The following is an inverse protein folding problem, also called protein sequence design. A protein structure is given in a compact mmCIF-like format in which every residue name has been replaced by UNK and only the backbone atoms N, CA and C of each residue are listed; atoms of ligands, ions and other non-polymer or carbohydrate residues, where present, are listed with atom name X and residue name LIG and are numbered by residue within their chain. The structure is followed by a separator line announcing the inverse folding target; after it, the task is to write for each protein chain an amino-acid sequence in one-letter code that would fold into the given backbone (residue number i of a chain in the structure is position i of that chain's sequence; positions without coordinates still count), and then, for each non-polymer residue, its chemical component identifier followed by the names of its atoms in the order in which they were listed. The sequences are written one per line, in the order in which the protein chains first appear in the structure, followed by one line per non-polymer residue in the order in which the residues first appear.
data_IF_881609785956
#
_entry.id   IF_881609785956
#
_cell.length_a   1.000
_cell.length_b   1.000
_cell.length_c   1.000
_cell.angle_alpha   90.00
_cell.angle_beta   90.00
_cell.angle_gamma   90.00
#
_symmetry.space_group_name_H-M   'P 1'
#
loop_
_entity.id
_entity.type
_entity.pdbx_description
1 polymer ?
#
# COMPACT_ATOMS: atom_id res chain seq x y z
N UNK A 1 -9.27 18.62 14.59
CA UNK A 1 -9.07 16.99 13.57
C UNK A 1 -8.10 16.78 12.72
N UNK A 2 -7.71 17.87 11.85
CA UNK A 2 -6.45 17.57 11.36
C UNK A 2 -5.00 17.24 11.84
N UNK A 3 -4.82 17.87 13.07
CA UNK A 3 -3.56 17.65 13.71
C UNK A 3 -3.61 15.80 14.36
N UNK A 4 -5.19 15.61 14.94
CA UNK A 4 -5.22 14.30 15.01
C UNK A 4 -5.18 13.32 14.29
N UNK A 5 -5.48 13.44 13.05
CA UNK A 5 -5.16 12.52 11.82
C UNK A 5 -3.63 12.58 11.27
N UNK A 6 -3.25 13.48 11.41
CA UNK A 6 -1.59 13.43 11.64
C UNK A 6 -1.08 12.40 12.57
N UNK A 7 -1.24 12.69 13.95
CA UNK A 7 -1.04 12.07 14.69
C UNK A 7 -0.90 10.54 14.81
N UNK A 8 -2.39 9.93 14.72
CA UNK A 8 -3.30 8.52 14.19
C UNK A 8 -1.69 8.18 13.17
N UNK A 9 -1.87 8.84 12.03
CA UNK A 9 -1.33 8.53 10.32
C UNK A 9 0.11 7.93 10.91
N UNK A 10 0.88 8.79 11.88
CA UNK A 10 2.10 8.74 12.42
C UNK A 10 2.32 7.33 12.96
N UNK A 11 1.38 7.38 13.87
CA UNK A 11 1.72 5.82 15.02
C UNK A 11 0.85 4.83 13.87
N UNK A 12 0.07 4.83 13.11
CA UNK A 12 -0.17 3.99 12.41
C UNK A 12 1.23 3.37 11.47
N UNK A 13 1.66 3.93 10.74
CA UNK A 13 3.04 4.31 10.04
C UNK A 13 3.84 3.40 10.79
N UNK A 14 4.25 4.26 12.58
CA UNK A 14 5.34 3.33 13.27
C UNK A 14 5.05 1.68 13.26
N UNK A 15 3.59 1.81 13.39
CA UNK A 15 3.22 -0.26 14.19
C UNK A 15 3.58 -1.05 12.80
N UNK A 16 2.51 0.04 11.69
CA UNK A 16 3.17 -1.26 10.27
C UNK A 16 4.61 -1.39 10.00
N UNK A 17 5.53 -0.23 10.40
CA UNK A 17 6.41 -0.78 9.73
C UNK A 17 7.54 -1.59 10.47
N UNK A 18 7.22 -1.67 11.53
CA UNK A 18 7.49 -2.22 12.77
C UNK A 18 6.57 -3.05 13.27
N UNK A 19 5.80 -4.11 12.73
CA UNK A 19 4.60 -5.23 12.52
C UNK A 19 5.42 -6.56 12.62
N UNK A 20 6.40 -6.94 12.12
CA UNK A 20 6.93 -8.34 12.84
C UNK A 20 7.68 -8.56 14.44
N UNK A 21 7.98 -7.37 14.30
CA UNK A 21 8.85 -6.70 15.69
C UNK A 21 7.82 -7.16 17.09
N UNK A 22 6.65 -6.13 16.65
CA UNK A 22 5.47 -5.50 17.42
C UNK A 22 4.84 -6.99 17.88
N UNK A 23 4.41 -7.62 16.72
CA UNK A 23 4.21 -9.34 16.70
C UNK A 23 4.51 -10.31 17.38
N UNK A 24 6.74 -10.50 17.31
CA UNK A 24 6.94 -11.32 18.31
C UNK A 24 7.20 -10.90 19.75
N UNK A 25 7.43 -9.43 20.19
CA UNK A 25 7.50 -9.29 21.43
C UNK A 25 5.90 -8.73 21.86
N UNK A 26 4.68 -8.92 21.37
CA UNK A 26 3.63 -9.19 22.22
C UNK A 26 3.00 -10.75 22.20
N UNK A 27 3.59 -11.38 21.17
CA UNK A 27 3.62 -12.45 21.27
C UNK A 27 3.98 -13.79 22.63
N UNK A 28 5.14 -13.29 22.75
CA UNK A 28 6.11 -13.17 23.79
C UNK A 28 5.87 -12.84 25.33
N UNK A 29 5.22 -12.10 25.29
CA UNK A 29 4.33 -11.57 26.44
C UNK A 29 3.19 -12.02 26.58
N UNK A 30 2.62 -12.86 25.53
CA UNK A 30 1.13 -13.35 25.76
C UNK A 30 0.28 -12.18 25.20
N UNK A 31 0.24 -11.20 24.81
CA UNK A 31 -0.41 -10.27 24.01
C UNK A 31 -0.76 -10.11 22.79
N UNK A 32 -0.86 -11.07 21.78
CA UNK A 32 -0.80 -11.00 20.56
C UNK A 32 -2.60 -10.46 20.11
N UNK A 33 -3.36 -10.50 20.89
CA UNK A 33 -4.79 -9.93 20.71
C UNK A 33 -4.41 -8.29 20.28
N UNK A 34 -3.35 -7.80 20.79
CA UNK A 34 -2.77 -5.97 20.95
C UNK A 34 -2.37 -5.64 19.56
N UNK A 35 -2.37 -6.58 18.86
CA UNK A 35 -1.51 -6.77 17.65
C UNK A 35 -2.70 -5.84 16.45
N UNK A 36 -4.26 -6.35 17.39
CA UNK A 36 -5.04 -5.59 16.17
C UNK A 36 -5.38 -4.00 16.58
N UNK A 37 -4.99 -3.85 17.37
CA UNK A 37 -4.99 -2.18 17.67
C UNK A 37 -4.58 -1.16 16.40
N UNK A 38 -4.01 -1.85 15.65
CA UNK A 38 -3.06 -1.06 14.48
C UNK A 38 -4.36 -0.99 13.83
N UNK A 39 -5.65 -2.04 13.23
CA UNK A 39 -6.72 -2.06 12.87
C UNK A 39 -7.81 -1.07 12.96
N UNK A 40 -7.52 -1.41 14.85
CA UNK A 40 -9.02 -0.01 15.04
C UNK A 40 -8.61 1.33 14.83
N UNK A 41 -6.85 1.86 14.57
CA UNK A 41 -6.45 2.66 14.41
C UNK A 41 -6.84 3.44 13.22
N UNK A 42 -6.32 2.15 11.85
CA UNK A 42 -7.25 2.45 10.74
C UNK A 42 -8.57 2.49 10.77
N UNK A 43 -9.48 2.19 10.98
CA UNK A 43 -10.33 2.00 11.15
C UNK A 43 -10.89 3.60 11.76
N UNK A 44 -10.51 4.05 12.76
CA UNK A 44 -10.50 5.62 13.52
C UNK A 44 -10.04 6.54 12.23
N UNK A 45 -9.34 6.26 11.51
CA UNK A 45 -8.48 7.67 10.36
C UNK A 45 -9.48 7.72 9.86
N UNK A 46 -10.08 6.53 8.85
CA UNK A 46 -11.07 6.10 7.87
C UNK A 46 -12.58 7.11 8.34
N UNK A 47 -12.99 7.14 9.67
CA UNK A 47 -14.11 7.53 10.21
C UNK A 47 -13.70 9.02 10.59
N UNK A 48 -12.09 9.31 11.11
CA UNK A 48 -12.21 10.54 11.03
C UNK A 48 -12.06 11.41 9.80
N UNK A 49 -11.57 10.91 8.53
CA UNK A 49 -11.28 11.71 7.74
C UNK A 49 -12.39 11.66 6.98
N UNK A 50 -13.64 10.63 7.12
CA UNK A 50 -14.87 10.78 6.41
C UNK A 50 -15.44 11.91 7.06
N UNK A 51 -15.66 12.15 8.52
CA UNK A 51 -16.08 13.20 8.81
C UNK A 51 -15.38 14.64 8.40
N UNK A 52 -14.17 15.47 8.58
CA UNK A 52 -13.67 16.01 7.58
C UNK A 52 -13.91 16.39 6.19
N UNK A 53 -14.34 15.36 5.56
CA UNK A 53 -14.62 15.31 4.10
C UNK A 53 -16.13 15.58 3.75
N UNK A 54 -17.32 15.43 4.92
CA UNK A 54 -18.32 15.83 4.57
C UNK A 54 -18.30 17.48 5.19
N UNK A 55 -17.67 17.47 6.11
CA UNK A 55 -17.03 18.96 6.68
C UNK A 55 -16.87 19.92 5.48
N UNK A 56 -16.06 19.42 5.01
CA UNK A 56 -15.48 20.34 3.80
C UNK A 56 -16.12 20.44 2.32
N UNK A 57 -17.69 19.35 2.21
CA UNK A 57 -18.14 19.10 1.08
C UNK A 57 -17.60 18.90 -0.42
N UNK A 58 -16.14 17.65 0.11
CA UNK A 58 -15.27 17.48 -1.16
C UNK A 58 -15.36 15.89 -1.33
N UNK A 59 -16.58 15.90 -1.63
CA UNK A 59 -17.31 14.64 -2.05
C UNK A 59 -16.90 14.20 -3.19
N UNK A 60 -15.89 13.46 -3.66
CA UNK A 60 -15.37 13.35 -5.03
C UNK A 60 -16.27 12.01 -5.72
N UNK A 61 -16.33 12.50 -7.07
CA UNK A 61 -17.46 11.17 -7.77
C UNK A 61 -16.35 9.62 -7.64
N UNK A 62 -15.00 9.79 -7.51
CA UNK A 62 -14.63 8.43 -7.29
C UNK A 62 -14.66 7.94 -6.00
N UNK A 63 -14.28 8.53 -4.86
CA UNK A 63 -14.96 8.31 -3.38
C UNK A 63 -16.31 7.48 -3.73
N UNK A 64 -17.31 8.23 -4.44
CA UNK A 64 -18.88 8.03 -4.39
C UNK A 64 -18.64 6.34 -5.05
N UNK A 65 -17.97 6.68 -6.33
CA UNK A 65 -18.05 5.17 -6.78
C UNK A 65 -17.49 3.94 -6.21
N UNK A 66 -16.32 4.23 -5.13
CA UNK A 66 -15.86 3.27 -4.80
C UNK A 66 -16.78 2.99 -3.23
N UNK A 67 -17.67 3.96 -2.68
CA UNK A 67 -18.39 3.14 -1.68
C UNK A 67 -19.47 2.75 -2.28
N UNK A 68 -20.27 2.94 -3.59
CA UNK A 68 -20.76 1.94 -4.76
C UNK A 68 -20.51 0.72 -4.45
N UNK A 69 -19.57 0.70 -4.96
CA UNK A 69 -18.84 -0.63 -5.25
C UNK A 69 -18.67 -1.24 -4.07
N UNK A 70 -18.60 -1.34 -3.05
CA UNK A 70 -18.11 -2.11 -1.40
C UNK A 70 -19.90 -2.01 -0.94
N UNK A 71 -20.54 -1.11 -1.21
CA UNK A 71 -22.08 -0.95 -0.54
C UNK A 71 -22.77 -2.75 -1.58
N UNK A 72 -22.52 -2.41 -2.67
CA UNK A 72 -23.12 -3.47 -3.54
C UNK A 72 -22.32 -4.59 -3.47
N UNK A 73 -20.97 -4.69 -2.94
CA UNK A 73 -20.35 -6.18 -2.65
C UNK A 73 -20.68 -6.87 -1.43
N UNK A 74 -21.06 -6.02 -0.57
CA UNK A 74 -21.94 -6.32 1.07
C UNK A 74 -23.40 -6.79 0.97
N UNK A 75 -24.27 -6.22 -0.34
CA UNK A 75 -25.46 -6.35 -0.34
C UNK A 75 -25.55 -8.18 -0.81
N UNK A 76 -24.39 -8.24 -1.75
CA UNK A 76 -24.39 -9.39 -2.74
C UNK A 76 -23.97 -10.54 -1.75
N UNK A 77 -22.49 -10.24 -0.48
CA UNK A 77 -23.11 -11.13 0.06
C UNK A 77 -23.92 -11.45 0.86
N UNK A 78 -24.74 -10.56 1.41
CA UNK A 78 -26.43 -10.71 2.41
C UNK A 78 -27.15 -11.83 1.73
N UNK A 79 -27.05 -11.74 0.12
CA UNK A 79 -28.04 -12.25 -0.83
C UNK A 79 -27.48 -13.64 -1.22
N UNK A 80 -25.88 -13.56 -1.01
CA UNK A 80 -25.53 -14.86 -0.80
C UNK A 80 -25.20 -15.80 0.25
N UNK A 81 -26.29 -15.67 1.71
CA UNK A 81 -25.84 -15.96 2.85
C UNK A 81 -24.60 -16.57 3.34
N UNK A 82 -23.98 -15.53 3.22
CA UNK A 82 -22.19 -15.27 3.69
C UNK A 82 -22.33 -14.53 4.80
N UNK A 83 -21.46 -15.79 5.71
CA UNK A 83 -21.33 -15.11 7.13
C UNK A 83 -21.38 -13.46 7.20
N UNK A 84 -21.44 -13.24 7.93
CA UNK A 84 -21.71 -11.61 8.03
C UNK A 84 -20.42 -11.35 8.94
N UNK A 85 -19.71 -11.77 9.72
CA UNK A 85 -18.51 -11.23 10.15
C UNK A 85 -17.65 -11.76 9.08
N UNK A 86 -17.51 -12.74 7.95
CA UNK A 86 -16.62 -13.22 6.87
C UNK A 86 -16.69 -12.43 5.69
N UNK A 87 -17.85 -11.04 5.90
CA UNK A 87 -17.85 -10.46 4.71
C UNK A 87 -17.83 -8.95 5.18
N UNK A 88 -17.75 -9.04 6.56
CA UNK A 88 -16.87 -7.73 7.08
C UNK A 88 -15.23 -7.65 7.56
N UNK A 89 -14.64 -9.52 7.86
CA UNK A 89 -13.25 -9.27 6.77
C UNK A 89 -12.82 -8.63 5.40
N UNK A 90 -13.83 -9.21 4.63
CA UNK A 90 -13.73 -8.70 3.18
C UNK A 90 -13.64 -7.62 3.34
N UNK A 91 -14.39 -6.47 4.42
CA UNK A 91 -13.98 -4.98 4.13
C UNK A 91 -12.93 -4.77 4.41
N UNK A 92 -11.78 -5.49 5.69
CA UNK A 92 -10.79 -5.47 6.01
C UNK A 92 -9.85 -5.35 4.94
N UNK A 93 -9.79 -5.86 3.43
CA UNK A 93 -8.74 -5.95 2.89
C UNK A 93 -9.36 -4.52 2.19
N UNK A 94 -10.27 -3.85 2.16
CA UNK A 94 -10.48 -2.19 1.33
C UNK A 94 -10.29 -1.38 2.42
N UNK A 95 -9.81 -1.65 3.30
CA UNK A 95 -9.82 -0.16 4.76
C UNK A 95 -8.62 0.05 4.27
N UNK A 96 -7.62 -0.26 3.85
CA UNK A 96 -6.33 0.16 3.38
C UNK A 96 -6.50 1.50 2.24
N UNK A 97 -6.94 0.70 1.30
CA UNK A 97 -7.29 1.33 0.50
C UNK A 97 -8.12 2.62 -0.06
N UNK A 98 -9.47 2.36 1.05
CA UNK A 98 -10.23 3.49 1.32
C UNK A 98 -9.80 4.56 1.96
N UNK A 99 -8.65 4.67 3.38
CA UNK A 99 -7.88 4.77 4.02
C UNK A 99 -6.88 5.74 2.89
N UNK A 100 -6.01 5.05 2.36
CA UNK A 100 -5.28 5.38 1.02
C UNK A 100 -5.76 6.86 0.59
N UNK A 101 -6.85 6.82 0.12
CA UNK A 101 -7.58 7.20 -1.08
C UNK A 101 -8.26 8.36 0.26
N UNK A 102 -8.85 8.59 1.16
CA UNK A 102 -9.09 9.66 2.01
C UNK A 102 -8.17 10.17 2.82
N UNK A 103 -6.80 9.68 2.89
CA UNK A 103 -5.39 10.29 3.63
C UNK A 103 -4.81 11.10 1.78
N UNK A 104 -5.51 10.70 0.39
CA UNK A 104 -4.09 11.56 -0.66
C UNK A 104 -5.31 12.55 -0.48
N UNK A 105 -6.39 12.64 -0.06
CA UNK A 105 -7.48 13.62 -0.23
C UNK A 105 -7.04 14.79 0.85
N UNK A 106 -6.32 14.61 2.23
CA UNK A 106 -6.18 15.15 3.48
C UNK A 106 -4.79 15.49 3.49
N UNK A 107 -4.05 15.22 2.76
CA UNK A 107 -2.44 15.28 2.96
C UNK A 107 -1.70 15.79 1.66
N UNK A 108 -2.00 15.17 0.42
CA UNK A 108 -1.68 15.53 -1.01
C UNK A 108 -1.11 16.80 -1.13
N UNK A 109 -1.63 18.04 -0.44
CA UNK A 109 -1.29 19.04 -0.38
C UNK A 109 -0.02 19.58 0.95
N UNK A 110 0.19 18.64 1.51
CA UNK A 110 1.22 19.02 2.61
C UNK A 110 2.02 17.80 2.48
N UNK A 111 3.19 18.96 1.05
CA UNK A 111 3.91 18.52 0.35
C UNK A 111 5.26 17.98 1.70
N UNK A 112 5.68 18.93 2.40
CA UNK A 112 6.48 18.84 3.60
C UNK A 112 6.42 17.60 4.22
N UNK A 113 4.93 17.09 4.77
CA UNK A 113 4.95 16.19 5.59
C UNK A 113 4.88 14.79 4.63
N UNK A 114 5.04 14.92 3.28
CA UNK A 114 5.23 13.35 2.36
C UNK A 114 5.92 13.18 2.28
N UNK A 115 7.36 14.39 2.10
CA UNK A 115 8.63 14.02 1.56
C UNK A 115 9.59 13.85 3.27
N UNK A 116 8.71 14.73 4.34
CA UNK A 116 8.97 13.80 6.00
C UNK A 116 9.30 12.86 6.09
N UNK A 117 8.22 12.14 5.82
CA UNK A 117 7.61 10.85 5.40
C UNK A 117 8.97 9.94 5.16
N UNK A 118 8.58 10.05 4.15
CA UNK A 118 9.67 9.63 3.10
C UNK A 118 10.89 9.44 3.61
N UNK A 119 11.45 10.54 3.81
CA UNK A 119 12.90 10.89 4.50
C UNK A 119 13.78 10.30 6.24
N UNK A 120 12.05 10.02 6.52
CA UNK A 120 12.31 9.54 7.85
C UNK A 120 11.87 8.08 7.95
N UNK A 121 11.25 7.41 7.27
CA UNK A 121 10.46 5.84 7.24
C UNK A 121 11.24 4.86 6.26
N UNK A 122 11.60 5.58 4.67
CA UNK A 122 12.54 4.77 4.06
C UNK A 122 13.70 4.12 4.44
N UNK A 123 14.69 5.02 5.61
CA UNK A 123 15.77 4.40 5.65
C UNK A 123 15.53 3.74 6.96
N UNK A 124 14.55 3.33 7.71
CA UNK A 124 14.27 2.64 8.94
C UNK A 124 13.72 0.94 8.11
N UNK A 125 12.92 1.05 6.68
CA UNK A 125 12.64 -0.24 6.07
C UNK A 125 13.35 -0.91 5.16
N UNK A 126 14.27 0.43 4.77
CA UNK A 126 15.62 -0.39 3.86
C UNK A 126 16.79 -0.92 5.01
N UNK A 127 17.05 -0.39 6.47
CA UNK A 127 17.74 -0.92 7.30
C UNK A 127 17.39 -2.02 8.12
N UNK A 128 15.97 -2.54 7.97
CA UNK A 128 15.22 -3.40 8.42
C UNK A 128 15.40 -4.57 7.36
N UNK A 129 15.50 -4.43 6.06
CA UNK A 129 15.34 -4.91 5.23
C UNK A 129 17.22 -5.58 4.96
N UNK A 130 17.81 -4.82 5.18
CA UNK A 130 19.85 -5.14 4.76
C UNK A 130 19.85 -6.17 6.13
N UNK A 131 19.38 -5.80 7.42
CA UNK A 131 19.48 -6.42 8.69
C UNK A 131 18.93 -8.25 8.25
N UNK A 132 18.26 -8.16 7.46
CA UNK A 132 17.28 -9.34 7.28
C UNK A 132 18.28 -10.50 6.39
N UNK A 133 18.96 -9.37 5.80
CA UNK A 133 20.01 -10.01 4.33
C UNK A 133 20.96 -10.65 5.08
N UNK A 134 21.69 -9.74 6.29
CA UNK A 134 22.56 -10.09 7.05
C UNK A 134 22.96 -10.74 8.38
N UNK A 135 21.67 -11.29 8.91
CA UNK A 135 21.63 -11.64 9.89
C UNK A 135 20.23 -12.17 10.30
N UNK A 136 20.34 -13.67 10.52
CA UNK A 136 18.69 -13.99 11.04
C UNK A 136 18.04 -13.31 12.38
N UNK A 137 17.00 -12.93 11.60
CA UNK A 137 16.29 -12.05 13.00
C UNK A 137 15.31 -12.68 13.92
N UNK A 138 15.21 -12.47 14.60
CA UNK A 138 14.49 -13.18 16.09
C UNK A 138 13.26 -13.64 15.67
N UNK A 139 12.37 -12.30 15.34
CA UNK A 139 11.47 -12.57 14.80
C UNK A 139 10.71 -13.49 13.14
N UNK A 140 11.89 -13.94 12.56
CA UNK A 140 11.86 -14.67 11.45
C UNK A 140 11.18 -16.11 11.58
N UNK A 141 10.29 -16.05 10.77
CA UNK A 141 9.27 -17.02 10.60
C UNK A 141 8.63 -16.77 11.87
N UNK A 142 8.54 -16.20 12.79
CA UNK A 142 7.76 -16.81 13.94
C UNK A 142 6.30 -16.76 14.40
N UNK A 143 5.66 -17.64 14.80
CA UNK A 143 4.29 -18.02 14.61
C UNK A 143 3.70 -18.16 15.87
N UNK A 144 2.42 -17.26 16.03
CA UNK A 144 2.01 -17.36 17.43
C UNK A 144 0.41 -18.15 17.25
N UNK A 145 -0.22 -18.46 18.67
CA UNK A 145 -1.47 -19.34 18.65
C UNK A 145 -2.48 -18.31 19.24
N UNK A 146 -3.69 -17.86 18.23
CA UNK A 146 -4.35 -17.27 18.79
C UNK A 146 -6.04 -17.56 18.78
N UNK A 147 -6.55 -17.87 19.44
CA UNK A 147 -8.22 -18.46 19.66
C UNK A 147 -7.89 -20.29 19.01
N UNK A 148 -6.57 -20.62 19.20
CA UNK A 148 -6.31 -22.01 18.82
C UNK A 148 -6.18 -22.41 17.48
N UNK A 149 -5.93 -21.05 16.74
CA UNK A 149 -5.69 -21.05 15.86
C UNK A 149 -3.94 -20.39 15.38
N UNK A 150 -2.95 -21.02 14.83
CA UNK A 150 -1.62 -20.80 14.24
C UNK A 150 -1.79 -19.66 13.23
N UNK A 151 -1.22 -18.41 13.92
CA UNK A 151 -0.96 -17.57 12.68
C UNK A 151 0.28 -16.74 12.50
N UNK A 152 0.83 -16.45 11.24
CA UNK A 152 2.45 -16.21 11.29
C UNK A 152 2.07 -14.97 11.90
N UNK A 153 3.08 -14.78 12.62
CA UNK A 153 3.41 -13.39 13.28
C UNK A 153 4.67 -12.54 11.94
N UNK A 154 5.98 -13.36 11.44
CA UNK A 154 6.46 -12.75 10.03
C UNK A 154 6.55 -14.03 9.31
N UNK A 155 6.34 -13.98 8.23
CA UNK A 155 6.67 -15.05 6.86
C UNK A 155 7.68 -15.17 6.39
N UNK A 156 8.33 -16.45 6.59
CA UNK A 156 9.86 -16.81 6.30
C UNK A 156 9.47 -17.57 4.68
N UNK A 157 9.74 -17.22 3.90
CA UNK A 157 9.50 -18.06 2.53
C UNK A 157 10.37 -17.63 1.58
N UNK A 158 10.45 -18.87 0.41
CA UNK A 158 11.47 -18.91 -0.62
C UNK A 158 11.16 -18.90 -1.53
N UNK A 159 11.07 -17.72 -2.61
CA UNK A 159 10.76 -17.56 -4.09
C UNK A 159 11.65 -18.59 -4.73
N UNK A 160 10.64 -19.66 -5.31
CA UNK A 160 11.51 -20.60 -6.52
C UNK A 160 12.11 -21.73 -5.98
N UNK A 161 12.15 -21.93 -4.34
CA UNK A 161 12.98 -22.35 -4.07
C UNK A 161 14.74 -22.21 -3.58
N UNK A 162 15.21 -21.15 -4.08
CA UNK A 162 16.50 -20.61 -4.27
C UNK A 162 16.41 -18.85 -3.95
N UNK A 163 15.73 -18.11 -3.77
CA UNK A 163 15.38 -16.92 -3.13
C UNK A 163 14.82 -16.43 -1.93
N UNK A 164 15.36 -16.06 -0.84
CA UNK A 164 15.13 -15.61 0.11
C UNK A 164 14.04 -14.15 0.19
N UNK A 165 12.74 -14.12 0.34
CA UNK A 165 12.15 -12.98 0.60
C UNK A 165 12.12 -12.65 1.79
N UNK A 166 12.82 -10.91 1.42
CA UNK A 166 12.92 -10.39 2.59
C UNK A 166 12.21 -9.62 3.45
N UNK A 167 11.79 -9.42 4.30
CA UNK A 167 10.40 -9.18 5.12
C UNK A 167 11.19 -7.83 5.99
N UNK A 168 12.24 -7.79 6.78
CA UNK A 168 12.61 -6.87 7.69
C UNK A 168 11.73 -6.99 8.63
N UNK A 169 11.42 -5.72 8.76
CA UNK A 169 10.94 -4.99 10.32
C UNK A 169 9.49 -5.52 10.09
N UNK A 170 8.68 -6.16 9.06
CA UNK A 170 7.31 -5.96 8.81
C UNK A 170 7.32 -7.79 8.87
N UNK A 171 5.50 -7.87 8.84
CA UNK A 171 5.07 -9.18 8.64
C UNK A 171 5.20 -9.94 7.40
N UNK A 172 5.09 -9.44 6.30
CA UNK A 172 5.81 -9.91 5.37
C UNK A 172 6.57 -9.04 4.18
N UNK A 173 7.59 -9.54 3.35
CA UNK A 173 8.33 -9.01 2.17
C UNK A 173 7.20 -8.47 1.18
N UNK A 174 5.98 -8.68 1.02
CA UNK A 174 5.18 -8.00 0.38
C UNK A 174 4.67 -6.65 0.84
N UNK A 175 4.84 -6.67 2.36
CA UNK A 175 4.01 -5.43 2.96
C UNK A 175 5.52 -4.35 3.03
N UNK A 176 6.95 -5.02 3.32
CA UNK A 176 7.75 -4.01 3.27
C UNK A 176 8.18 -3.51 1.64
N UNK A 177 7.91 -4.42 0.47
CA UNK A 177 7.84 -3.51 -0.78
C UNK A 177 6.80 -2.60 -1.17
N UNK A 178 5.55 -2.96 -0.48
CA UNK A 178 4.55 -1.51 -0.95
C UNK A 178 4.85 -0.52 0.34
N UNK A 179 5.24 -0.83 1.23
CA UNK A 179 4.96 0.31 1.99
C UNK A 179 6.76 1.39 0.86
N UNK A 180 7.67 0.53 0.94
CA UNK A 180 8.52 1.43 -0.13
C UNK A 180 8.21 1.59 -1.56
N UNK A 181 7.17 1.30 -1.74
CA UNK A 181 6.63 2.07 -3.27
C UNK A 181 5.66 2.89 -2.81
N UNK A 182 4.44 2.91 -1.78
CA UNK A 182 3.88 4.08 -1.52
C UNK A 182 5.04 4.67 -0.67
N UNK A 183 6.12 5.13 -0.50
CA UNK A 183 6.86 6.49 -0.12
C UNK A 183 8.05 6.85 -1.07
N UNK A 184 8.57 5.84 -2.38
CA UNK A 184 8.66 6.55 -3.50
C UNK A 184 7.49 7.60 -4.15
N UNK A 185 6.05 6.94 -4.22
CA UNK A 185 5.02 7.70 -4.70
C UNK A 185 4.94 9.01 -3.90
N UNK A 186 4.75 9.18 -2.60
CA UNK A 186 4.89 10.55 -1.79
C UNK A 186 5.75 11.16 -2.58
N UNK A 187 7.21 10.61 -2.74
CA UNK A 187 8.99 11.69 -2.52
C UNK A 187 7.89 11.84 -4.39
N UNK A 188 7.78 11.28 -5.40
CA UNK A 188 7.53 11.27 -6.24
C UNK A 188 6.44 12.59 -7.17
N UNK A 189 5.07 12.40 -6.34
CA UNK A 189 4.35 13.02 -6.42
C UNK A 189 4.64 14.59 -5.62
N UNK A 190 5.58 14.85 -4.94
CA UNK A 190 6.09 16.03 -4.04
C UNK A 190 7.34 16.49 -5.80
N UNK A 191 7.66 15.83 -6.34
CA UNK A 191 8.63 16.38 -6.96
C UNK A 191 7.45 16.97 -8.68
N UNK A 192 6.68 16.34 -8.70
CA UNK A 192 5.90 16.63 -9.57
C UNK A 192 5.07 17.87 -9.72
N UNK A 193 4.52 17.94 -8.42
CA UNK A 193 3.69 19.03 -7.93
C UNK A 193 4.11 20.68 -7.75
N UNK A 194 5.57 20.36 -7.36
CA UNK A 194 6.54 21.04 -7.09
C UNK A 194 7.24 21.96 -8.14
N UNK A 195 7.30 21.26 -9.33
CA UNK A 195 8.04 21.39 -10.96
C UNK A 195 9.36 21.41 -10.81
N UNK A 196 9.45 21.06 -9.33
CA UNK A 196 10.68 20.45 -8.86
C UNK A 196 11.73 19.16 -9.46
N UNK A 197 12.10 19.01 -10.61
CA UNK A 197 12.73 17.96 -11.38
C UNK A 197 14.48 17.87 -10.49
N UNK A 198 14.37 18.72 -9.48
CA UNK A 198 15.95 18.70 -8.57
C UNK A 198 15.69 17.80 -8.02
N UNK A 199 16.41 16.39 -7.94
CA UNK A 199 16.84 16.16 -6.88
C UNK A 199 17.87 16.25 -6.34
N UNK A 200 17.52 16.01 -4.51
CA UNK A 200 18.55 16.70 -3.70
C UNK A 200 19.70 15.08 -3.58
N UNK A 201 20.78 15.40 -3.50
CA UNK A 201 21.84 14.14 -3.67
C UNK A 201 21.29 12.96 -2.22
N UNK A 202 20.96 13.66 -1.12
CA UNK A 202 20.38 12.31 -0.38
C UNK A 202 19.09 11.92 -0.71
N UNK A 203 18.28 12.55 -1.47
CA UNK A 203 16.62 11.77 -1.95
C UNK A 203 16.51 11.02 -2.79
N UNK A 204 18.17 11.52 -3.28
CA UNK A 204 18.56 10.07 -5.05
C UNK A 204 18.67 9.43 -4.06
N UNK A 205 20.02 8.91 -3.37
CA UNK A 205 20.56 7.80 -2.88
C UNK A 205 19.21 7.15 -1.74
N UNK A 206 18.23 7.81 -1.42
CA UNK A 206 17.27 7.33 -0.58
C UNK A 206 16.11 6.31 -1.76
N UNK A 207 16.08 7.33 -2.91
CA UNK A 207 14.99 6.70 -4.03
C UNK A 207 15.75 5.32 -4.76
N UNK A 208 17.00 5.31 -4.79
CA UNK A 208 18.15 4.26 -5.13
C UNK A 208 17.75 2.92 -3.97
N UNK A 209 18.01 3.20 -2.64
CA UNK A 209 18.37 2.19 -1.58
C UNK A 209 16.51 1.70 -1.50
N UNK A 210 15.60 2.61 -1.60
CA UNK A 210 14.18 1.91 -1.51
C UNK A 210 13.91 1.24 -2.95
N UNK A 211 14.37 1.47 -4.28
CA UNK A 211 14.15 1.00 -4.80
C UNK A 211 14.82 -0.66 -4.62
N UNK A 212 16.45 -0.33 -4.45
CA UNK A 212 17.08 -1.89 -4.73
C UNK A 212 16.02 -3.12 -3.19
N UNK A 213 15.53 -1.71 -2.36
CA UNK A 213 15.09 -2.83 -1.08
C UNK A 213 13.78 -3.39 -1.60
N UNK A 214 13.11 -2.44 -2.80
CA UNK A 214 12.13 -3.47 -3.58
C UNK A 214 12.36 -3.94 -4.27
N UNK A 215 13.43 -4.48 -4.89
CA UNK A 215 13.51 -5.59 -5.58
C UNK A 215 14.03 -6.26 -4.57
N UNK A 216 15.06 -6.47 -3.49
CA UNK A 216 14.88 -7.47 -2.53
C UNK A 216 13.94 -8.43 -2.46
N UNK A 217 12.85 -7.81 -1.93
CA UNK A 217 11.61 -8.68 -1.96
C UNK A 217 11.16 -9.51 -2.45
N UNK A 218 11.48 -9.55 -3.58
CA UNK A 218 10.81 -10.41 -5.01
C UNK A 218 9.47 -10.33 -5.00
N UNK A 219 9.07 -8.95 -4.63
CA UNK A 219 7.33 -9.11 -5.08
C UNK A 219 7.21 -8.29 -6.68
N UNK A 220 6.32 -9.29 -7.55
CA UNK A 220 6.58 -9.22 -8.65
C UNK A 220 5.17 -7.92 -8.55
N UNK A 221 4.05 -7.49 -7.85
CA UNK A 221 3.43 -6.83 -7.83
C UNK A 221 4.13 -5.85 -8.00
N UNK A 222 5.02 -5.28 -6.73
CA UNK A 222 5.30 -3.84 -6.33
C UNK A 222 6.40 -4.07 -7.47
N UNK A 223 7.42 -4.06 -7.87
CA UNK A 223 8.35 -4.21 -9.37
C UNK A 223 7.50 -3.53 -10.41
N UNK A 224 6.44 -4.70 -10.68
CA UNK A 224 5.66 -3.85 -11.91
C UNK A 224 5.21 -2.72 -11.41
N UNK A 225 4.32 -2.25 -10.11
CA UNK A 225 3.79 -1.34 -10.24
C UNK A 225 5.02 0.18 -10.13
N UNK A 226 6.59 -0.31 -9.56
CA UNK A 226 7.12 0.38 -9.67
C UNK A 226 8.01 0.90 -10.80
N UNK A 227 8.02 0.18 -11.52
CA UNK A 227 8.53 -0.25 -13.26
C UNK A 227 7.43 1.11 -13.96
N UNK A 228 6.25 0.54 -13.63
CA UNK A 228 4.39 1.76 -13.91
C UNK A 228 4.97 2.97 -13.52
N UNK A 229 5.28 3.14 -12.28
CA UNK A 229 5.21 4.46 -11.79
C UNK A 229 6.60 5.41 -12.38
N UNK A 230 7.75 4.83 -12.50
CA UNK A 230 8.94 5.34 -13.35
C UNK A 230 8.67 5.60 -15.10
N UNK A 231 8.26 4.75 -15.32
CA UNK A 231 7.70 5.11 -16.85
C UNK A 231 6.62 6.33 -16.89
N UNK A 232 5.61 6.21 -16.03
CA UNK A 232 4.61 7.81 -15.61
C UNK A 232 5.26 8.84 -15.33
N UNK A 233 6.24 8.89 -14.57
CA UNK A 233 6.92 9.94 -14.28
C UNK A 233 7.74 10.95 -15.25
N UNK A 234 8.73 9.28 -16.03
CA UNK A 234 9.49 9.98 -17.16
C UNK A 234 8.28 10.72 -18.50
N UNK A 235 7.25 10.01 -18.75
CA UNK A 235 6.57 10.62 -19.71
C UNK A 235 6.03 11.96 -19.06
N UNK A 236 5.11 11.85 -17.63
CA UNK A 236 5.27 13.43 -17.52
C UNK A 236 6.18 14.49 -17.48
N UNK A 237 7.02 13.90 -17.15
CA UNK A 237 8.74 14.96 -17.53
C UNK A 237 8.70 15.42 -19.02
N UNK A 238 8.59 14.28 -19.61
CA UNK A 238 8.58 14.77 -21.08
C UNK A 238 7.79 15.69 -21.63
N UNK A 239 6.39 15.46 -21.03
CA UNK A 239 5.25 15.83 -21.91
C UNK A 239 5.56 17.94 -21.05
N UNK A 240 6.32 17.92 -19.91
CA UNK A 240 6.54 19.09 -19.88
C UNK A 240 7.71 19.93 -20.21
N UNK A 241 8.45 19.58 -20.91
CA UNK A 241 9.63 19.96 -21.55
C UNK A 241 9.50 20.33 -23.10
N UNK A 242 8.19 19.48 -23.47
CA UNK A 242 8.22 19.35 -25.13
C UNK A 242 7.49 20.56 -25.74
N UNK A 243 7.13 20.61 -27.08
CA UNK A 243 7.18 21.96 -27.43
C UNK A 243 5.73 21.59 -28.01
N UNK A 244 4.80 22.27 -28.32
CA UNK A 244 3.30 22.37 -28.64
C UNK A 244 3.02 20.91 -29.25
N UNK A 245 3.60 20.69 -30.43
CA UNK A 245 3.56 20.22 -31.37
C UNK A 245 3.47 18.55 -30.99
N UNK A 246 4.26 18.34 -30.47
CA UNK A 246 4.37 17.12 -29.49
C UNK A 246 3.99 17.04 -28.62
N UNK A 247 3.75 17.64 -27.67
CA UNK A 247 2.91 17.26 -26.47
C UNK A 247 1.43 16.75 -26.54
N UNK A 248 0.62 16.48 -27.60
CA UNK A 248 -0.44 15.43 -28.28
C UNK A 248 -0.24 14.07 -27.90
N UNK A 249 1.10 13.90 -28.56
CA UNK A 249 1.49 12.45 -28.89
C UNK A 249 1.96 11.87 -27.14
N UNK A 250 2.47 12.80 -26.46
CA UNK A 250 2.93 12.78 -25.23
C UNK A 250 1.73 11.95 -24.45
N UNK A 251 0.49 13.17 -24.25
CA UNK A 251 -0.82 13.41 -23.62
C UNK A 251 -1.61 12.08 -24.25
N UNK A 252 -1.31 11.72 -25.00
CA UNK A 252 -2.27 10.45 -25.67
C UNK A 252 -1.26 9.08 -25.06
N UNK A 253 -0.28 9.07 -25.09
CA UNK A 253 0.91 8.05 -24.14
C UNK A 253 0.24 7.72 -23.10
N UNK A 254 0.06 9.25 -22.00
CA UNK A 254 0.03 9.24 -20.81
C UNK A 254 -1.54 8.58 -20.25
N UNK A 255 -2.56 8.74 -21.28
CA UNK A 255 -3.97 8.15 -20.89
C UNK A 255 -4.07 6.69 -21.61
N UNK A 256 -3.02 6.24 -22.89
CA UNK A 256 -2.99 5.33 -23.23
C UNK A 256 -2.27 4.44 -22.07
N UNK A 257 -1.37 4.89 -21.39
CA UNK A 257 -0.96 4.23 -20.12
C UNK A 257 -1.92 3.67 -18.87
N UNK A 258 -2.03 5.16 -18.68
CA UNK A 258 -2.90 4.64 -17.36
C UNK A 258 -3.97 4.19 -17.62
N UNK A 259 -4.72 4.41 -18.86
CA UNK A 259 -5.85 2.81 -19.17
C UNK A 259 -5.14 1.69 -19.25
N UNK A 260 -4.32 1.52 -19.42
CA UNK A 260 -3.81 -0.08 -19.66
C UNK A 260 -3.42 -0.63 -18.49
N UNK A 261 -2.85 0.52 -17.65
CA UNK A 261 -2.65 -0.21 -15.65
C UNK A 261 -3.46 -0.08 -15.49
N UNK A 262 -5.17 0.64 -15.16
CA UNK A 262 -6.49 0.43 -14.77
C UNK A 262 -6.79 -0.50 -15.43
N UNK A 263 -6.37 -1.34 -16.43
CA UNK A 263 -6.81 -2.43 -17.27
C UNK A 263 -6.43 -3.79 -16.68
N UNK A 264 -4.90 -3.62 -16.58
CA UNK A 264 -4.29 -4.55 -15.86
C UNK A 264 -4.64 -4.76 -14.19
N UNK A 265 -5.14 -3.84 -13.85
CA UNK A 265 -5.61 -4.29 -12.24
C UNK A 265 -6.86 -4.84 -12.58
N UNK A 266 -7.96 -4.62 -13.28
CA UNK A 266 -9.30 -4.80 -13.42
C UNK A 266 -9.97 -6.35 -14.48
N UNK A 267 -8.83 -6.23 -15.24
CA UNK A 267 -8.75 -8.02 -16.26
C UNK A 267 -8.80 -9.19 -15.49
N UNK A 268 -8.07 -9.32 -14.54
CA UNK A 268 -8.13 -10.65 -13.65
C UNK A 268 -9.29 -10.97 -12.63
N UNK A 269 -9.72 -9.89 -12.28
CA UNK A 269 -11.33 -9.71 -11.90
C UNK A 269 -12.35 -10.46 -12.76
N UNK A 270 -12.47 -9.87 -13.86
CA UNK A 270 -13.80 -10.65 -14.63
C UNK A 270 -12.72 -11.77 -15.01
N UNK A 271 -12.20 -12.47 -15.53
CA UNK A 271 -11.16 -14.03 -16.07
C UNK A 271 -11.58 -15.00 -14.58
N UNK A 272 -11.54 -14.07 -13.45
CA UNK A 272 -11.81 -15.04 -12.11
C UNK A 272 -13.48 -15.45 -12.14
N UNK A 273 -14.20 -14.32 -12.77
CA UNK A 273 -15.60 -14.35 -12.37
C UNK A 273 -16.14 -15.03 -13.82
N UNK A 274 -15.29 -15.02 -14.80
CA UNK A 274 -15.95 -16.26 -15.67
C UNK A 274 -15.97 -17.70 -15.39
N UNK A 275 -14.18 -17.71 -14.94
CA UNK A 275 -13.90 -19.30 -14.85
C UNK A 275 -14.91 -20.09 -13.06
N UNK A 276 -15.01 -19.02 -12.81
CA UNK A 276 -15.89 -19.42 -11.59
C UNK A 276 -17.48 -20.02 -12.20
N UNK A 277 -17.61 -19.45 -13.46
CA UNK A 277 -18.82 -19.99 -13.85
C UNK A 277 -18.69 -21.10 -14.82
N UNK A 278 -17.58 -21.72 -15.64
CA UNK A 278 -17.05 -22.68 -15.87
C UNK A 278 -16.63 -23.86 -15.14
N UNK A 279 -16.38 -23.68 -13.86
CA UNK A 279 -16.45 -24.61 -12.86
C UNK A 279 -17.74 -25.29 -12.62
N UNK A 280 -18.90 -24.48 -12.14
CA UNK A 280 -20.34 -24.78 -11.72
C UNK A 280 -21.28 -24.91 -12.30
N UNK A 281 -20.84 -25.21 -13.96
CA UNK A 281 -21.75 -26.11 -14.95
C UNK A 281 -20.96 -27.12 -15.23
N UNK A 282 -19.86 -28.03 -14.64
CA UNK A 282 -19.52 -29.12 -14.25
C UNK A 282 -19.79 -29.98 -13.29
N UNK A 283 -20.88 -29.69 -12.45
CA UNK A 283 -21.48 -30.42 -11.10
C UNK A 283 -22.99 -31.06 -12.08
#
# INVERSE_FOLDING_TARGET
MYKLLKLLLFIWICIYVFEGVVRYILGFVGLSVLVYLKDMIMVSIILLSLIYFVKKDQLSKAFLGLSFVLIYGLTRSIWLDINLIQALYGLNTYSTLIAGFLLAYCFLDDERILLKIFRIVSPIVVIGLLLDLLVNLPWQGYTYSLSGLEIEGNRDWVAGGVFQRLSGFQRSSSESAMILVTLIVFYLVNLIKLNKFKVSFFDGILLILSTLGVILTINKSAMLLLISLFILVGLLYLHRKIVASEKIIISILIKVFILANFLYGVIPLFISILNTNSATMNL
#
